data_IF_839660034276
#
_entry.id   IF_839660034276
#
_cell.length_a   1.000
_cell.length_b   1.000
_cell.length_c   1.000
_cell.angle_alpha   90.00
_cell.angle_beta   90.00
_cell.angle_gamma   90.00
#
_symmetry.space_group_name_H-M   'P 1'
#
loop_
_entity.id
_entity.type
_entity.pdbx_description
1 polymer ?
#
# COMPACT_ATOMS: atom_id res chain seq x y z
N UNK A 1 -68.71 -7.53 -1.58
CA UNK A 1 -68.13 -6.73 -1.64
C UNK A 1 -66.37 -7.52 -1.19
N UNK A 2 -65.54 -7.31 -2.48
CA UNK A 2 -64.12 -8.13 -1.99
C UNK A 2 -63.42 -6.78 -2.43
N UNK A 3 -62.23 -6.22 -1.45
CA UNK A 3 -61.40 -5.41 -1.72
C UNK A 3 -59.87 -6.09 -1.83
N UNK A 4 -59.37 -6.07 -2.73
CA UNK A 4 -57.87 -6.77 -3.18
C UNK A 4 -57.11 -5.85 -3.15
N UNK A 5 -56.01 -5.49 -2.25
CA UNK A 5 -55.25 -4.72 -1.21
C UNK A 5 -54.29 -5.22 -2.41
N UNK A 6 -53.81 -3.88 -3.37
CA UNK A 6 -52.75 -4.21 -3.82
C UNK A 6 -51.19 -3.34 -3.15
N UNK A 7 -50.87 -4.67 -3.10
CA UNK A 7 -49.44 -3.93 -2.35
C UNK A 7 -48.23 -3.76 -3.34
N UNK A 8 -47.76 -2.52 -3.70
CA UNK A 8 -47.20 -1.91 -4.33
C UNK A 8 -44.80 -1.98 -3.56
N UNK A 9 -45.14 -3.39 -3.83
CA UNK A 9 -43.69 -3.15 -3.39
C UNK A 9 -42.39 -2.39 -4.54
N UNK A 10 -41.73 -1.04 -3.94
CA UNK A 10 -40.80 -0.38 -4.88
C UNK A 10 -39.61 -1.38 -4.28
N UNK A 11 -39.05 -1.18 -5.71
CA UNK A 11 -37.72 -2.39 -5.74
C UNK A 11 -37.00 -1.09 -5.99
N UNK A 12 -36.33 -0.17 -5.50
CA UNK A 12 -35.64 0.31 -5.08
C UNK A 12 -33.67 -0.09 -5.53
N UNK A 13 -33.40 -0.29 -7.17
CA UNK A 13 -32.76 -0.37 -7.39
C UNK A 13 -31.55 0.75 -7.28
N UNK A 14 -30.91 0.42 -6.52
CA UNK A 14 -29.10 0.92 -5.98
C UNK A 14 -28.80 0.39 -7.59
N UNK A 15 -29.10 1.18 -8.48
CA UNK A 15 -28.03 1.00 -9.57
C UNK A 15 -26.29 1.32 -8.79
N UNK A 16 -25.74 0.85 -8.58
CA UNK A 16 -24.22 0.67 -8.09
C UNK A 16 -23.70 1.52 -8.87
N UNK A 17 -23.40 2.77 -9.08
CA UNK A 17 -22.78 3.74 -10.05
C UNK A 17 -21.22 3.34 -10.19
N UNK A 18 -20.75 2.48 -10.52
CA UNK A 18 -19.37 1.90 -10.21
C UNK A 18 -18.39 3.00 -10.92
N UNK A 19 -18.54 3.86 -10.38
CA UNK A 19 -17.41 4.84 -10.76
C UNK A 19 -16.16 4.12 -11.13
N UNK A 20 -15.48 4.12 -11.66
CA UNK A 20 -14.65 3.53 -12.05
C UNK A 20 -13.68 3.99 -11.27
N UNK A 21 -13.56 4.19 -9.88
CA UNK A 21 -12.28 4.97 -9.29
C UNK A 21 -11.10 3.79 -9.88
N UNK A 22 -10.17 5.02 -10.90
CA UNK A 22 -8.63 4.79 -11.07
C UNK A 22 -8.47 4.87 -9.74
N UNK A 23 -8.10 4.25 -8.96
CA UNK A 23 -7.66 4.67 -7.43
C UNK A 23 -5.89 4.87 -7.95
N UNK A 24 -5.99 6.51 -7.60
CA UNK A 24 -4.73 6.69 -8.02
C UNK A 24 -3.61 6.07 -7.35
N UNK A 25 -3.23 5.20 -7.37
CA UNK A 25 -2.04 4.29 -6.55
C UNK A 25 -1.13 5.07 -6.29
N UNK A 26 -0.66 5.47 -4.68
CA UNK A 26 0.33 6.02 -4.78
C UNK A 26 1.61 5.29 -4.46
N UNK A 27 2.83 5.76 -4.63
CA UNK A 27 4.16 4.61 -5.18
C UNK A 27 5.07 5.31 -4.41
N UNK A 28 5.25 3.81 -3.91
CA UNK A 28 6.41 4.14 -2.87
C UNK A 28 7.62 3.97 -3.52
N UNK A 29 8.46 4.86 -3.99
CA UNK A 29 9.96 4.38 -4.53
C UNK A 29 10.93 3.86 -3.67
N UNK A 30 11.92 3.04 -3.63
CA UNK A 30 12.48 2.24 -3.05
C UNK A 30 14.27 2.57 -3.49
N UNK A 31 14.75 3.45 -2.96
CA UNK A 31 16.52 3.81 -3.79
C UNK A 31 17.40 3.08 -2.84
N UNK A 32 18.20 2.22 -3.29
CA UNK A 32 19.21 1.80 -2.60
C UNK A 32 20.70 3.09 -2.47
N UNK A 33 20.44 3.66 -3.51
CA UNK A 33 21.32 4.80 -3.45
C UNK A 33 20.46 6.43 -2.69
N UNK A 34 19.18 5.94 -2.15
CA UNK A 34 18.36 6.61 -0.79
C UNK A 34 19.93 7.84 0.01
N UNK A 35 20.04 8.50 -0.56
CA UNK A 35 20.79 9.52 0.20
C UNK A 35 19.98 9.72 1.45
N UNK A 36 20.91 9.83 2.69
CA UNK A 36 20.36 9.47 4.35
C UNK A 36 19.07 9.98 4.45
N UNK A 37 18.42 11.01 3.55
CA UNK A 37 17.66 12.57 4.04
C UNK A 37 16.17 12.49 3.20
N UNK A 38 15.88 11.48 2.21
CA UNK A 38 14.87 11.43 1.72
C UNK A 38 13.82 10.98 2.31
N UNK A 39 12.95 12.08 3.08
CA UNK A 39 11.96 11.25 4.00
C UNK A 39 10.51 11.74 2.61
N UNK A 40 9.67 10.76 2.70
CA UNK A 40 8.81 10.80 2.20
C UNK A 40 7.60 11.34 2.59
N UNK A 41 6.28 12.23 2.39
CA UNK A 41 5.45 12.78 3.32
C UNK A 41 4.12 12.50 2.48
N UNK A 42 3.71 11.49 4.01
CA UNK A 42 2.30 10.62 3.50
C UNK A 42 0.84 11.18 4.18
N UNK A 43 0.19 10.94 3.51
CA UNK A 43 -1.44 11.33 4.64
C UNK A 43 -1.51 9.54 5.05
N UNK A 44 -2.42 9.11 5.77
CA UNK A 44 -2.33 7.98 6.35
C UNK A 44 -2.85 7.56 5.50
N UNK A 45 -3.94 7.78 4.48
CA UNK A 45 -5.09 7.16 3.59
C UNK A 45 -3.77 7.06 2.42
N UNK A 46 -2.74 7.74 1.91
CA UNK A 46 -2.07 7.68 0.99
C UNK A 46 -0.78 6.54 1.30
N UNK A 47 -0.63 6.25 2.80
CA UNK A 47 -0.08 5.08 3.25
C UNK A 47 -0.68 3.80 2.74
N UNK A 48 -1.92 4.00 3.38
CA UNK A 48 -2.78 2.26 3.01
C UNK A 48 -2.67 2.12 1.64
N UNK A 49 -3.19 3.01 1.14
CA UNK A 49 -2.90 2.75 -0.55
C UNK A 49 -2.02 2.43 -1.40
N UNK A 50 -0.34 2.61 -0.45
CA UNK A 50 1.12 2.71 -1.39
C UNK A 50 0.86 1.15 -1.76
N UNK A 51 1.73 1.11 -2.93
CA UNK A 51 2.39 0.14 -3.79
C UNK A 51 4.15 0.82 -3.78
N UNK A 52 4.69 -0.47 -3.39
CA UNK A 52 6.14 -0.47 -3.11
C UNK A 52 6.29 -0.46 -4.60
N UNK A 53 7.53 -0.18 -5.07
CA UNK A 53 8.38 -0.29 -6.05
C UNK A 53 9.64 -0.05 -5.77
N UNK A 54 10.66 -0.90 -6.49
CA UNK A 54 11.94 -0.60 -6.20
C UNK A 54 12.52 0.26 -7.72
N UNK A 55 13.90 1.13 -7.33
CA UNK A 55 14.15 2.05 -8.37
C UNK A 55 15.38 0.90 -9.22
N UNK A 56 14.57 1.48 -10.91
CA UNK A 56 15.18 0.58 -11.51
C UNK A 56 16.81 1.30 -11.97
N UNK A 57 17.38 2.46 -11.36
CA UNK A 57 18.12 3.15 -11.27
C UNK A 57 19.72 2.15 -10.64
N UNK A 58 18.80 1.49 -9.51
CA UNK A 58 20.05 0.19 -9.25
C UNK A 58 20.19 -0.94 -9.90
N UNK A 59 20.40 -0.92 -11.14
CA UNK A 59 20.17 -2.07 -12.20
C UNK A 59 19.34 -3.08 -11.80
N UNK A 60 18.07 -2.76 -11.55
CA UNK A 60 17.01 -3.69 -11.37
C UNK A 60 16.09 -3.41 -12.58
N UNK A 61 15.71 -4.58 -13.74
CA UNK A 61 14.57 -4.10 -14.61
C UNK A 61 13.77 -4.38 -14.40
N UNK A 62 13.06 -3.31 -14.94
CA UNK A 62 11.68 -2.62 -14.70
C UNK A 62 10.41 -3.44 -14.32
N UNK A 63 10.42 -4.95 -14.72
CA UNK A 63 9.55 -6.00 -14.11
C UNK A 63 10.10 -6.84 -12.86
N UNK A 64 10.59 -6.31 -12.18
CA UNK A 64 10.66 -6.57 -10.63
C UNK A 64 9.81 -6.73 -9.79
N UNK A 65 9.67 -8.28 -9.67
CA UNK A 65 8.56 -8.60 -8.68
C UNK A 65 8.99 -8.90 -7.45
N UNK A 66 7.85 -7.84 -6.14
CA UNK A 66 8.86 -7.93 -5.25
C UNK A 66 7.22 -8.44 -4.22
N UNK A 67 8.07 -9.80 -3.54
CA UNK A 67 7.12 -10.67 -2.74
C UNK A 67 6.68 -10.48 -1.47
N UNK A 68 8.04 -9.74 -0.64
CA UNK A 68 7.71 -9.24 0.58
C UNK A 68 7.99 -8.11 0.98
N UNK A 69 8.11 -7.37 1.79
CA UNK A 69 8.63 -6.24 2.33
C UNK A 69 7.94 -6.29 3.89
N UNK A 70 9.46 -5.32 4.57
CA UNK A 70 8.54 -5.25 6.42
C UNK A 70 8.52 -3.73 6.63
N UNK A 71 7.27 -3.28 6.90
CA UNK A 71 6.52 -1.92 7.84
C UNK A 71 7.04 -1.74 9.01
N UNK A 72 8.12 -1.16 9.83
CA UNK A 72 8.42 -1.18 10.74
C UNK A 72 7.40 0.46 11.61
N UNK A 73 6.59 0.66 12.27
CA UNK A 73 5.82 1.62 13.02
C UNK A 73 6.73 2.24 13.98
N UNK A 74 6.47 3.40 14.49
CA UNK A 74 7.47 4.20 15.95
C UNK A 74 6.97 3.11 17.09
N UNK A 75 5.74 2.83 17.17
CA UNK A 75 6.09 2.25 18.60
C UNK A 75 4.92 0.39 18.79
N UNK A 76 5.50 -0.20 17.42
CA UNK A 76 4.85 -1.28 17.28
C UNK A 76 5.53 -2.25 16.42
N UNK A 77 5.56 -3.80 16.96
CA UNK A 77 6.55 -4.80 16.33
C UNK A 77 6.49 -4.48 14.68
N UNK A 78 7.32 -5.41 14.00
CA UNK A 78 7.46 -5.35 12.57
C UNK A 78 6.50 -6.19 11.87
N UNK A 79 5.92 -5.47 10.84
CA UNK A 79 5.04 -5.79 10.05
C UNK A 79 5.40 -6.47 8.55
N UNK A 80 5.45 -8.06 8.52
CA UNK A 80 5.90 -8.51 6.91
C UNK A 80 4.68 -8.44 6.03
N UNK A 81 4.88 -7.95 4.84
CA UNK A 81 3.86 -7.65 4.21
C UNK A 81 3.81 -8.05 2.89
N UNK A 82 3.04 -9.28 2.76
CA UNK A 82 3.02 -10.22 1.14
C UNK A 82 2.64 -9.55 -0.13
N UNK A 83 3.95 -9.58 -1.19
CA UNK A 83 3.19 -8.68 -2.17
C UNK A 83 3.56 -7.04 -2.33
N UNK A 84 3.34 -6.42 -3.18
CA UNK A 84 4.45 -4.84 -2.96
C UNK A 84 3.19 -4.01 -2.56
N UNK A 85 2.06 -4.08 -1.78
CA UNK A 85 0.82 -3.15 -1.73
C UNK A 85 0.83 -3.32 0.13
N UNK A 86 0.05 -2.49 0.56
CA UNK A 86 0.04 -2.57 1.59
C UNK A 86 -1.35 -2.92 2.60
N UNK A 87 -1.47 -3.94 3.22
CA UNK A 87 -2.22 -5.10 3.26
C UNK A 87 -3.54 -4.49 4.30
N UNK A 88 -4.32 -4.84 4.27
CA UNK A 88 -5.69 -4.18 5.07
C UNK A 88 -5.61 -4.65 6.78
N UNK A 89 -4.62 -5.87 6.90
CA UNK A 89 -4.37 -6.11 7.99
C UNK A 89 -3.49 -5.33 9.02
N UNK A 90 -2.55 -4.43 8.23
CA UNK A 90 -1.76 -3.23 9.08
C UNK A 90 -2.75 -1.54 9.20
N UNK A 91 -3.97 -1.64 8.53
CA UNK A 91 -4.20 -0.38 7.92
C UNK A 91 -4.88 -0.04 9.58
N UNK A 92 -5.15 -0.78 10.74
CA UNK A 92 -5.90 -0.15 11.85
C UNK A 92 -4.19 0.38 12.77
N UNK A 93 -3.19 -0.58 12.20
CA UNK A 93 -2.17 0.27 12.67
C UNK A 93 -1.75 1.37 12.43
N UNK A 94 -1.69 1.55 10.88
CA UNK A 94 -1.61 3.33 10.21
C UNK A 94 -2.29 4.20 10.66
N UNK A 95 -3.91 3.87 11.17
CA UNK A 95 -4.92 4.35 11.64
C UNK A 95 -4.71 5.50 13.01
N UNK A 96 -3.96 4.59 13.36
CA UNK A 96 -3.47 5.10 15.27
C UNK A 96 -1.96 6.22 14.89
N UNK A 97 -1.55 6.16 13.88
CA UNK A 97 -0.31 7.13 13.61
C UNK A 97 -0.23 8.37 13.60
N UNK A 98 0.31 9.07 14.11
CA UNK A 98 -0.18 10.83 14.28
C UNK A 98 1.14 11.61 13.16
N UNK A 99 0.74 12.41 12.69
CA UNK A 99 1.28 13.31 12.17
C UNK A 99 2.75 13.75 13.35
N UNK A 100 3.79 13.64 12.24
CA UNK A 100 5.74 13.20 12.79
C UNK A 100 5.74 12.07 12.97
N UNK A 101 5.28 11.11 13.31
CA UNK A 101 5.18 9.38 13.15
C UNK A 101 5.74 9.19 11.78
N UNK A 102 7.26 8.28 12.08
CA UNK A 102 7.56 7.47 10.70
C UNK A 102 7.94 6.11 10.31
N UNK A 103 7.38 6.22 9.70
CA UNK A 103 6.83 4.26 9.34
C UNK A 103 8.08 3.91 8.27
N UNK A 104 8.96 3.20 8.60
CA UNK A 104 10.11 2.36 7.24
C UNK A 104 9.79 1.58 6.69
N UNK A 105 10.08 1.34 5.55
CA UNK A 105 9.84 0.10 4.89
C UNK A 105 11.33 -0.02 3.99
N UNK A 106 11.47 -1.43 4.80
CA UNK A 106 12.54 -2.39 4.39
C UNK A 106 12.64 -3.86 4.35
N UNK A 107 13.65 -4.75 4.24
CA UNK A 107 13.68 -6.31 4.21
C UNK A 107 13.01 -6.47 2.69
N UNK A 108 13.00 -5.75 1.73
CA UNK A 108 12.60 -6.42 0.57
C UNK A 108 13.15 -7.66 -0.29
N UNK A 109 11.86 -7.90 -0.37
CA UNK A 109 12.69 -9.46 -1.17
C UNK A 109 11.72 -9.40 -2.64
N UNK A 110 12.61 -9.80 -3.41
CA UNK A 110 12.03 -9.52 -4.95
C UNK A 110 12.72 -10.74 -5.86
N UNK A 111 12.27 -10.57 -6.89
CA UNK A 111 12.26 -11.75 -7.82
C UNK A 111 12.80 -10.70 -8.91
N UNK A 112 14.00 -11.05 -9.86
CA UNK A 112 13.80 -10.52 -11.10
C UNK A 112 13.26 -11.56 -12.14
N UNK A 113 12.56 -10.89 -12.93
CA UNK A 113 11.82 -11.84 -14.47
C UNK A 113 13.07 -12.57 -14.80
N UNK A 114 12.43 -13.66 -15.09
CA UNK A 114 13.52 -14.70 -15.83
C UNK A 114 14.37 -15.56 -15.01
N UNK A 115 14.78 -14.77 -13.09
CA UNK A 115 15.49 -15.33 -12.15
C UNK A 115 14.44 -16.28 -11.97
N UNK A 116 14.82 -17.43 -11.18
CA UNK A 116 14.25 -18.19 -10.16
C UNK A 116 14.76 -17.95 -8.78
N UNK A 117 15.87 -16.98 -8.40
CA UNK A 117 16.31 -16.37 -7.04
C UNK A 117 15.69 -15.74 -6.26
N UNK A 118 15.48 -16.02 -5.70
CA UNK A 118 14.87 -14.71 -4.00
C UNK A 118 16.04 -14.24 -3.82
N UNK A 119 15.57 -12.45 -4.02
CA UNK A 119 17.13 -11.15 -3.88
C UNK A 119 16.66 -10.72 -2.31
N UNK A 120 17.49 -10.24 -1.91
CA UNK A 120 17.18 -8.84 -0.98
C UNK A 120 17.68 -7.99 -1.16
N UNK A 121 16.90 -7.04 -0.91
CA UNK A 121 16.83 -5.05 -1.04
C UNK A 121 17.38 -4.89 0.67
N UNK A 122 19.01 -4.48 0.48
CA UNK A 122 18.84 -3.64 1.65
C UNK A 122 18.68 -2.26 1.55
N UNK A 123 18.26 -1.81 0.71
CA UNK A 123 18.02 -0.37 1.08
C UNK A 123 16.61 -0.26 2.18
N UNK A 124 16.51 1.09 2.81
CA UNK A 124 14.97 1.18 3.56
C UNK A 124 14.88 2.77 3.03
N UNK A 125 13.28 3.39 3.17
CA UNK A 125 12.71 4.22 2.96
C UNK A 125 11.78 4.68 4.55
N UNK A 126 11.87 6.06 4.80
CA UNK A 126 11.30 6.58 5.88
C UNK A 126 10.25 7.23 5.15
N UNK A 127 8.92 7.23 5.27
CA UNK A 127 7.63 7.67 5.72
C UNK A 127 6.95 8.43 6.96
N UNK A 128 7.11 9.74 6.83
CA UNK A 128 6.68 10.64 7.46
C UNK A 128 4.92 10.62 7.17
N UNK A 129 3.73 10.64 8.66
CA UNK A 129 2.89 11.16 8.51
C UNK A 129 2.93 12.66 8.53
N UNK A 130 1.88 13.18 8.16
CA UNK A 130 1.65 14.97 7.39
C UNK A 130 -0.04 15.11 8.46
N UNK A 131 -0.57 14.51 8.40
CA UNK A 131 -2.26 14.71 8.93
C UNK A 131 -2.14 14.03 10.25
#
# INVERSE_FOLDING_TARGET
MKYILFLLISVSAFAQNASNVTASSHKVLINGQSMQDDVLKFTREQLKEAVVTLDPAANLPEKTHIACFELTFPEKPRHVIGGNKVLVNVHQAISRLKSGDTVIIQNIKYQVPGDKTWHKYTGSQKIMIVE
#
